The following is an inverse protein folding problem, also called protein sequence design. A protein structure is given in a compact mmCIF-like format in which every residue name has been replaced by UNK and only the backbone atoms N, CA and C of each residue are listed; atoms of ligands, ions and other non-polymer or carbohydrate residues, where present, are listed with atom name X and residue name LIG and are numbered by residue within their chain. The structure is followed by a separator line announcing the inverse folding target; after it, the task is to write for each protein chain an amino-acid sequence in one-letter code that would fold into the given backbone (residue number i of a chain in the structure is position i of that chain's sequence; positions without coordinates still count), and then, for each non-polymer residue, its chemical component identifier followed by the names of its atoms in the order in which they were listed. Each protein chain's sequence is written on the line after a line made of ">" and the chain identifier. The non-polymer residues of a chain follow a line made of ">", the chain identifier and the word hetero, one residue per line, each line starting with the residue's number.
data_IF_316932950000
#
_entry.id   IF_316932950000
#
_cell.length_a   1.000
_cell.length_b   1.000
_cell.length_c   1.000
_cell.angle_alpha   90.00
_cell.angle_beta   90.00
_cell.angle_gamma   90.00
#
_symmetry.space_group_name_H-M   'P 1'
#
loop_
_entity.id
_entity.type
_entity.pdbx_description
1 polymer ?
#
# COMPACT_ATOMS: atom_id res chain seq x y z
N UNK A 1 -3.66 8.82 -1.50
CA UNK A 1 -3.36 7.11 -0.57
C UNK A 1 -2.46 7.49 0.35
N UNK A 2 -3.10 5.64 1.46
CA UNK A 2 -2.27 6.10 2.97
C UNK A 2 -2.35 4.46 3.28
N UNK A 3 -1.12 4.83 4.23
CA UNK A 3 0.18 5.60 4.39
C UNK A 3 0.85 5.89 3.51
N UNK A 4 2.07 6.69 3.11
CA UNK A 4 2.67 7.35 2.28
C UNK A 4 4.12 6.61 2.70
N UNK A 5 4.30 5.53 3.39
CA UNK A 5 5.99 4.99 3.54
C UNK A 5 5.18 3.25 3.90
N UNK A 6 6.07 2.44 4.17
CA UNK A 6 6.37 1.57 4.58
C UNK A 6 8.11 0.52 4.22
N UNK A 7 8.05 -0.30 5.31
CA UNK A 7 8.93 -1.26 5.60
C UNK A 7 9.21 -2.10 4.05
N UNK A 8 10.52 -1.85 3.77
CA UNK A 8 11.25 -2.68 2.27
C UNK A 8 10.54 -4.12 2.06
N UNK A 9 10.29 -4.81 3.70
CA UNK A 9 9.78 -5.97 3.10
C UNK A 9 8.41 -6.35 2.47
N UNK A 10 7.54 -5.13 2.68
CA UNK A 10 6.23 -5.40 1.81
C UNK A 10 5.34 -5.14 3.40
N UNK A 11 4.05 -5.97 2.89
CA UNK A 11 3.16 -5.96 3.70
C UNK A 11 2.29 -5.22 4.01
N UNK A 12 2.93 -3.97 3.68
CA UNK A 12 1.69 -2.61 4.19
C UNK A 12 0.64 -2.68 3.80
N UNK A 13 -0.92 -2.62 4.11
CA UNK A 13 -1.95 -1.98 3.64
C UNK A 13 -1.63 -0.63 3.46
N UNK A 14 -2.29 -0.72 2.10
CA UNK A 14 -2.74 1.03 1.25
C UNK A 14 -3.86 0.93 0.94
N UNK A 15 -4.26 1.91 1.39
CA UNK A 15 -5.54 2.68 1.52
C UNK A 15 -5.94 3.73 -0.06
N UNK A 16 -5.98 3.12 -1.32
CA UNK A 16 -5.99 4.63 -2.54
C UNK A 16 -7.80 4.60 -2.32
N UNK A 17 -7.46 5.88 -3.12
CA UNK A 17 -9.18 6.48 -2.71
C UNK A 17 -8.89 7.47 -4.62
N UNK A 18 -10.17 7.57 -4.86
CA UNK A 18 -10.23 8.22 -6.53
C UNK A 18 -11.31 8.17 -6.71
N UNK A 19 -11.85 8.98 -8.02
CA UNK A 19 -13.00 8.71 -8.78
C UNK A 19 -12.67 7.66 -10.12
N UNK A 20 -13.29 7.35 -10.84
CA UNK A 20 -13.47 6.17 -11.72
C UNK A 20 -12.34 5.12 -11.38
N UNK A 21 -12.41 4.42 -10.73
CA UNK A 21 -11.29 3.38 -10.67
C UNK A 21 -12.14 1.88 -11.25
N UNK A 22 -12.81 2.10 -11.92
CA UNK A 22 -13.57 1.28 -12.96
C UNK A 22 -14.89 0.88 -11.75
N UNK A 23 -15.80 -0.70 -12.90
CA UNK A 23 -16.70 -0.69 -12.14
C UNK A 23 -16.88 -2.20 -11.41
N UNK A 24 -15.71 -2.61 -11.79
CA UNK A 24 -15.57 -4.30 -11.42
C UNK A 24 -14.11 -4.72 -10.78
N UNK A 25 -14.12 -5.70 -9.31
CA UNK A 25 -12.69 -5.98 -9.20
C UNK A 25 -11.72 -6.17 -10.71
N UNK A 26 -12.24 -6.85 -11.37
CA UNK A 26 -11.61 -7.76 -12.10
C UNK A 26 -11.17 -6.66 -12.81
N UNK A 27 -11.52 -5.03 -13.55
CA UNK A 27 -10.88 -3.89 -13.66
C UNK A 27 -9.47 -3.98 -13.30
N UNK A 28 -9.04 -3.89 -12.26
CA UNK A 28 -7.87 -3.44 -11.31
C UNK A 28 -7.29 -4.71 -10.44
N UNK A 29 -7.76 -5.70 -10.22
CA UNK A 29 -7.17 -6.58 -9.07
C UNK A 29 -5.69 -7.17 -9.21
N UNK A 30 -4.86 -6.68 -10.68
CA UNK A 30 -3.79 -7.55 -11.19
C UNK A 30 -2.95 -5.67 -11.71
N UNK A 31 -2.97 -5.28 -11.31
CA UNK A 31 -2.94 -3.39 -12.13
C UNK A 31 -2.61 -2.44 -11.26
N UNK A 32 -2.69 -2.54 -10.22
CA UNK A 32 -2.26 -1.93 -8.90
C UNK A 32 -0.62 -1.98 -8.68
N UNK A 33 0.12 -0.76 -8.94
CA UNK A 33 1.44 -0.72 -7.91
C UNK A 33 1.77 0.45 -7.31
N UNK A 34 2.44 0.05 -6.30
CA UNK A 34 3.16 1.04 -5.32
C UNK A 34 4.72 1.17 -5.77
N UNK A 35 5.26 1.99 -6.03
CA UNK A 35 6.30 2.08 -6.19
C UNK A 35 6.98 1.39 -7.37
N UNK A 36 6.68 0.93 -8.67
CA UNK A 36 7.15 -0.39 -8.92
C UNK A 36 6.75 -1.06 -8.64
N UNK A 37 6.28 -1.91 -7.28
CA UNK A 37 5.93 -2.97 -6.80
C UNK A 37 4.35 -3.20 -6.86
N UNK A 38 3.94 -4.46 -7.02
CA UNK A 38 2.44 -5.08 -6.76
C UNK A 38 1.88 -4.80 -6.10
N UNK A 39 0.69 -4.20 -6.40
CA UNK A 39 0.00 -4.35 -4.62
C UNK A 39 -1.27 -5.35 -4.91
N UNK A 40 -1.65 -6.22 -4.90
CA UNK A 40 -2.85 -7.44 -4.46
C UNK A 40 -3.83 -6.53 -3.98
N UNK A 41 -4.85 -6.61 -4.54
CA UNK A 41 -6.15 -5.78 -3.93
C UNK A 41 -7.05 -7.06 -3.06
N UNK A 42 -6.98 -6.40 -1.82
CA UNK A 42 -7.39 -7.12 -0.78
C UNK A 42 -9.04 -6.26 -0.73
N UNK A 43 -9.22 -5.25 -0.78
CA UNK A 43 -10.66 -4.42 -0.90
C UNK A 43 -10.85 -3.87 -1.67
N UNK A 44 -12.51 -3.54 -2.46
CA UNK A 44 -12.48 -3.01 -3.49
C UNK A 44 -13.80 -1.95 -2.92
N UNK A 45 -13.95 -0.95 -3.21
CA UNK A 45 -15.12 0.01 -3.52
C UNK A 45 -15.57 0.60 -4.48
N UNK A 46 -16.39 0.19 -5.06
CA UNK A 46 -16.86 0.47 -6.82
C UNK A 46 -16.31 2.04 -6.53
N UNK A 47 -15.89 2.21 -8.24
CA UNK A 47 -15.06 3.57 -8.34
C UNK A 47 -14.87 4.63 -7.35
N UNK A 48 -14.46 4.19 -6.11
CA UNK A 48 -13.98 5.29 -4.89
C UNK A 48 -12.55 4.65 -4.33
N UNK A 49 -12.32 3.45 -3.91
CA UNK A 49 -11.73 3.06 -2.85
C UNK A 49 -10.92 1.58 -3.42
N UNK A 50 -9.91 1.46 -3.02
CA UNK A 50 -8.76 0.21 -3.55
C UNK A 50 -8.01 0.14 -2.35
N UNK A 51 -8.16 -0.96 -1.45
CA UNK A 51 -7.47 -1.31 -0.48
C UNK A 51 -6.65 -2.58 -0.95
N UNK A 52 -5.24 -2.51 -1.01
CA UNK A 52 -4.49 -3.63 -1.32
C UNK A 52 -3.20 -4.07 -0.33
N UNK A 53 -2.48 -4.97 -0.56
CA UNK A 53 -1.18 -5.23 0.66
C UNK A 53 -0.13 -4.98 -0.92
N UNK A 54 0.99 -4.24 -0.19
CA UNK A 54 2.09 -3.93 -1.03
C UNK A 54 3.17 -4.90 -0.55
N UNK A 55 3.62 -5.35 -1.84
CA UNK A 55 4.83 -6.37 -1.59
C UNK A 55 6.02 -5.72 -1.74
N UNK A 56 6.85 -6.55 -1.35
CA UNK A 56 8.76 -6.13 -1.58
C UNK A 56 8.55 -4.90 -2.22
N UNK A 57 9.75 -4.10 -2.15
CA UNK A 57 10.46 -3.20 -2.43
C UNK A 57 11.14 -1.88 -1.96
N UNK A 58 12.21 -1.32 -3.44
CA UNK A 58 12.86 -0.41 -2.04
C UNK A 58 12.97 1.08 -2.11
N UNK A 59 12.44 1.04 -3.32
CA UNK A 59 12.38 2.78 -4.08
C UNK A 59 11.39 3.51 -3.71
N UNK A 60 11.39 4.83 -3.82
CA UNK A 60 10.08 5.68 -3.57
C UNK A 60 9.73 6.33 -5.24
N UNK A 61 8.45 6.23 -4.91
CA UNK A 61 7.74 5.99 -6.96
C UNK A 61 6.15 6.51 -6.39
N UNK A 62 5.37 6.87 -7.70
CA UNK A 62 3.79 7.17 -7.39
C UNK A 62 3.29 5.73 -7.46
N UNK A 63 2.08 5.67 -6.96
CA UNK A 63 0.89 4.93 -6.84
C UNK A 63 0.25 4.70 -8.18
N UNK A 64 0.60 3.70 -9.19
CA UNK A 64 0.05 3.21 -10.52
C UNK A 64 -1.32 2.40 -10.25
N UNK A 65 -2.75 2.94 -11.03
CA UNK A 65 -3.72 2.09 -11.49
C UNK A 65 -4.13 2.10 -12.48
N UNK A 66 -4.40 1.02 -13.43
CA UNK A 66 -4.65 1.09 -14.32
C UNK A 66 -6.14 0.31 -14.37
N UNK A 67 -6.89 0.61 -15.05
CA UNK A 67 -8.33 0.21 -15.20
C UNK A 67 -8.31 -0.13 -16.51
N UNK A 68 -9.54 -0.97 -16.39
CA UNK A 68 -10.03 -2.01 -17.37
C UNK A 68 -9.04 -3.23 -17.61
N UNK A 69 -9.85 -4.01 -18.79
CA UNK A 69 -9.83 -4.92 -19.32
C UNK A 69 -8.58 -5.13 -20.09
N UNK A 70 -8.48 -4.12 -21.04
CA UNK A 70 -7.20 -4.05 -22.42
C UNK A 70 -6.26 -2.48 -21.28
N UNK A 71 -6.19 -2.39 -20.72
CA UNK A 71 -5.54 -1.06 -19.73
C UNK A 71 -5.97 0.23 -20.56
N UNK A 72 -7.17 0.34 -20.70
CA UNK A 72 -7.53 1.41 -21.22
C UNK A 72 -6.72 2.97 -21.19
N UNK A 73 -6.63 2.98 -19.42
CA UNK A 73 -6.99 3.94 -18.09
C UNK A 73 -5.58 3.87 -17.19
N UNK A 74 -5.08 4.60 -17.40
CA UNK A 74 -3.73 4.24 -15.91
C UNK A 74 -3.53 5.92 -15.64
N UNK A 75 -3.94 5.68 -14.54
CA UNK A 75 -3.56 7.13 -13.48
C UNK A 75 -2.49 6.54 -12.53
N UNK A 76 -1.87 7.63 -12.26
CA UNK A 76 -0.21 8.33 -11.54
C UNK A 76 -0.79 9.16 -10.25
N UNK A 77 -0.16 8.69 -9.01
CA UNK A 77 -0.51 9.71 -7.83
C UNK A 77 0.46 10.91 -8.11
N UNK A 78 0.23 11.93 -7.63
CA UNK A 78 1.24 13.26 -7.06
C UNK A 78 2.03 13.05 -6.27
N UNK A 79 1.76 12.39 -5.13
CA UNK A 79 2.44 12.66 -4.13
C UNK A 79 2.99 10.78 -4.35
N UNK A 80 4.31 10.26 -3.70
CA UNK A 80 5.48 9.07 -3.52
C UNK A 80 5.34 8.37 -2.61
N UNK A 81 4.61 7.28 -2.98
CA UNK A 81 5.17 6.19 -1.35
C UNK A 81 6.84 5.89 -1.50
N UNK A 82 7.35 5.91 -0.20
CA UNK A 82 8.67 5.19 -0.27
C UNK A 82 8.88 4.21 0.75
N UNK A 83 9.71 2.99 0.40
CA UNK A 83 10.20 2.14 0.98
C UNK A 83 10.95 2.62 1.75
N UNK A 84 10.83 1.89 3.31
CA UNK A 84 12.08 2.46 4.19
C UNK A 84 12.37 1.17 5.22
N UNK A 85 14.35 1.33 5.14
CA UNK A 85 14.32 0.33 5.93
C UNK A 85 14.18 0.47 7.79
N UNK A 86 13.27 -0.63 8.52
CA UNK A 86 13.30 0.26 10.01
C UNK A 86 14.08 -1.06 10.59
N UNK A 87 14.62 -0.48 11.79
CA UNK A 87 15.37 -1.22 13.01
C UNK A 87 14.93 -0.87 14.52
N UNK A 88 15.00 -1.48 15.38
CA UNK A 88 14.90 -1.80 16.60
C UNK A 88 15.39 -1.71 16.94
N UNK A 89 16.49 -0.71 17.84
CA UNK A 89 17.50 -0.72 18.71
C UNK A 89 17.41 -0.89 19.84
N UNK A 90 16.44 -0.53 20.26
CA UNK A 90 15.95 -0.26 21.90
C UNK A 90 14.84 -0.62 21.84
N UNK A 91 14.07 -0.64 23.25
CA UNK A 91 12.74 -0.70 23.73
C UNK A 91 12.70 -0.33 25.55
N UNK A 92 11.98 0.95 25.39
CA UNK A 92 11.64 1.29 26.93
C UNK A 92 10.35 0.58 27.60
N UNK A 93 10.30 0.58 28.91
CA UNK A 93 11.23 0.21 29.85
C UNK A 93 12.57 -1.36 29.69
N UNK A 94 13.97 -1.09 29.92
CA UNK A 94 14.16 -2.04 29.68
C UNK A 94 13.76 -3.84 30.66
N UNK A 95 13.14 -3.27 31.66
CA UNK A 95 12.44 -4.38 32.56
C UNK A 95 10.62 -4.01 32.56
N UNK A 96 10.32 -4.99 32.51
CA UNK A 96 8.43 -4.94 32.53
C UNK A 96 8.22 -6.13 33.58
N UNK A 97 7.34 -6.29 34.49
CA UNK A 97 6.48 -7.48 35.19
C UNK A 97 6.04 -8.26 34.20
N UNK A 98 6.07 -9.07 34.63
CA UNK A 98 5.54 -10.18 34.23
C UNK A 98 3.86 -10.67 33.76
N UNK A 99 3.64 -10.36 34.52
CA UNK A 99 2.24 -9.83 34.37
C UNK A 99 1.45 -8.90 33.34
N UNK A 100 2.58 -8.34 32.56
CA UNK A 100 2.51 -7.38 31.64
C UNK A 100 2.47 -6.02 31.65
N UNK A 101 1.21 -5.12 30.75
CA UNK A 101 0.75 -3.88 30.25
C UNK A 101 1.86 -2.85 30.33
N UNK A 102 2.98 -2.54 30.09
CA UNK A 102 4.23 -1.91 30.45
C UNK A 102 3.69 -1.31 28.71
N UNK A 103 4.03 0.38 28.33
CA UNK A 103 3.67 0.59 27.19
C UNK A 103 5.19 1.62 26.79
#
# INVERSE_FOLDING_TARGET
>A
FKPSSGPIEGGTEITITGRDLGSTIDDVKDRVFVAGSRCPVTHYEISKKIVCRVEKGSSSGPVRVTVGKTGSRTAESSLLYSFVETHAFSAYPPFAPVSGGTK
#
